data_IF_579518819679
#
_entry.id   IF_579518819679
#
_cell.length_a   1.000
_cell.length_b   1.000
_cell.length_c   1.000
_cell.angle_alpha   90.00
_cell.angle_beta   90.00
_cell.angle_gamma   90.00
#
_symmetry.space_group_name_H-M   'P 1'
#
loop_
_entity.id
_entity.type
_entity.pdbx_description
1 polymer ?
#
# COMPACT_ATOMS: atom_id res chain seq x y z
N UNK A 1 -16.28 12.82 8.75
CA UNK A 1 -14.94 12.94 7.97
C UNK A 1 -13.91 11.96 8.63
N UNK A 2 -13.17 11.48 7.82
CA UNK A 2 -11.62 11.07 7.48
C UNK A 2 -10.99 12.42 8.52
N UNK A 3 -10.52 12.16 9.58
CA UNK A 3 -9.73 13.21 10.15
C UNK A 3 -8.10 12.69 9.72
N UNK A 4 -7.10 13.81 10.31
CA UNK A 4 -5.85 13.88 9.75
C UNK A 4 -4.86 14.17 8.09
N UNK A 5 -3.76 13.80 8.15
CA UNK A 5 -3.36 14.51 6.69
C UNK A 5 -3.33 12.93 6.00
N UNK A 6 -4.30 13.00 4.97
CA UNK A 6 -4.71 12.33 3.78
C UNK A 6 -3.75 12.00 2.80
N UNK A 7 -2.97 11.19 2.42
CA UNK A 7 -2.91 10.94 0.70
C UNK A 7 -3.72 9.81 -0.06
N UNK A 8 -4.37 10.53 -1.32
CA UNK A 8 -5.24 9.53 -2.00
C UNK A 8 -4.22 9.48 -3.68
N UNK A 9 -4.26 8.08 -3.77
CA UNK A 9 -3.82 7.42 -4.95
C UNK A 9 -5.12 6.82 -6.05
N UNK A 10 -5.16 7.26 -7.54
CA UNK A 10 -5.79 6.91 -8.45
C UNK A 10 -4.83 5.56 -8.84
N UNK A 11 -5.06 4.59 -8.83
CA UNK A 11 -3.87 3.61 -9.94
C UNK A 11 -5.11 3.81 -11.01
N UNK A 12 -4.31 2.81 -12.17
CA UNK A 12 -4.78 3.01 -13.30
C UNK A 12 -5.10 1.44 -13.38
N UNK A 13 -5.96 0.74 -14.07
CA UNK A 13 -6.25 -0.59 -14.31
C UNK A 13 -7.42 -1.19 -13.49
N UNK A 14 -8.29 -2.20 -13.94
CA UNK A 14 -9.13 -2.68 -13.61
C UNK A 14 -9.10 -2.93 -12.09
N UNK A 15 -9.58 -3.43 -10.89
CA UNK A 15 -10.09 -3.67 -9.65
C UNK A 15 -9.00 -4.52 -8.92
N UNK A 16 -8.58 -5.63 -9.44
CA UNK A 16 -7.66 -6.75 -9.06
C UNK A 16 -6.38 -6.29 -9.45
N UNK A 17 -6.01 -5.85 -11.24
CA UNK A 17 -4.79 -5.42 -11.68
C UNK A 17 -4.75 -4.26 -10.49
N UNK A 18 -5.54 -3.35 -9.89
CA UNK A 18 -5.02 -2.03 -9.53
C UNK A 18 -4.26 -2.18 -8.14
N UNK A 19 -4.69 -3.33 -7.72
CA UNK A 19 -4.63 -3.76 -6.14
C UNK A 19 -3.29 -4.35 -6.34
N UNK A 20 -3.01 -5.39 -7.56
CA UNK A 20 -2.19 -6.54 -7.68
C UNK A 20 -1.47 -5.64 -8.83
N UNK A 21 -0.15 -5.06 -8.20
CA UNK A 21 0.78 -4.33 -9.55
C UNK A 21 2.15 -3.84 -8.34
N UNK A 22 2.86 -5.03 -8.88
CA UNK A 22 4.48 -5.17 -7.92
C UNK A 22 5.03 -3.84 -8.68
N UNK A 23 6.35 -3.42 -8.53
CA UNK A 23 7.54 -2.66 -9.06
C UNK A 23 8.18 -3.46 -9.66
N UNK A 24 8.30 -2.97 -10.81
CA UNK A 24 8.65 -3.37 -11.70
C UNK A 24 8.21 -3.67 -13.67
N UNK A 25 7.00 -3.36 -13.14
CA UNK A 25 5.68 -3.75 -13.82
C UNK A 25 5.83 -2.05 -15.36
N UNK A 26 6.32 -2.34 -16.13
CA UNK A 26 6.39 -1.02 -17.54
C UNK A 26 4.92 -0.56 -17.67
N UNK A 27 3.83 -1.27 -17.76
CA UNK A 27 2.33 -0.75 -17.95
C UNK A 27 1.90 -0.09 -16.85
N UNK A 28 2.37 -0.17 -15.24
CA UNK A 28 1.93 0.37 -13.99
C UNK A 28 2.22 1.92 -14.45
N UNK A 29 0.70 2.18 -13.90
CA UNK A 29 0.78 3.61 -13.92
C UNK A 29 -0.65 4.06 -12.49
N UNK A 30 -0.10 5.18 -11.91
CA UNK A 30 -0.86 5.63 -11.42
C UNK A 30 -1.30 7.30 -11.29
N UNK A 31 -2.19 7.67 -10.24
CA UNK A 31 -2.26 9.60 -10.53
C UNK A 31 -2.25 9.50 -9.20
N UNK A 32 -1.59 10.88 -8.80
CA UNK A 32 -1.00 11.40 -7.21
C UNK A 32 -1.90 13.10 -7.26
N UNK A 33 -2.04 13.99 -6.78
CA UNK A 33 -2.68 14.92 -6.49
C UNK A 33 -2.20 15.51 -5.11
N UNK A 34 -2.20 16.89 -4.69
CA UNK A 34 -1.68 17.38 -3.55
C UNK A 34 -2.91 17.98 -2.48
N UNK A 35 -3.55 18.01 -3.56
CA UNK A 35 -5.33 18.74 -3.51
C UNK A 35 -6.38 18.07 -3.48
N UNK A 36 -7.32 17.96 -2.52
CA UNK A 36 -8.47 17.38 -2.09
C UNK A 36 -9.66 18.07 -2.06
N UNK A 37 -9.83 18.56 -3.88
CA UNK A 37 -11.74 19.22 -3.56
C UNK A 37 -12.40 18.11 -3.23
N UNK A 38 -13.64 18.49 -2.83
CA UNK A 38 -14.92 17.73 -2.42
C UNK A 38 -15.35 17.00 -4.25
N UNK A 39 -14.99 17.61 -5.43
CA UNK A 39 -15.47 17.24 -6.40
C UNK A 39 -14.12 15.98 -7.17
N UNK A 40 -14.31 14.79 -7.58
CA UNK A 40 -13.57 13.75 -8.17
C UNK A 40 -12.87 14.39 -9.34
N UNK A 41 -13.54 14.17 -10.34
CA UNK A 41 -12.98 14.77 -11.43
C UNK A 41 -12.75 16.15 -11.63
N UNK A 42 -12.52 17.35 -10.65
CA UNK A 42 -11.75 18.42 -10.12
C UNK A 42 -10.06 17.80 -9.49
N UNK A 43 -10.23 16.79 -8.97
CA UNK A 43 -9.59 15.99 -8.21
C UNK A 43 -8.14 15.42 -9.26
N UNK A 44 -8.94 14.31 -10.41
CA UNK A 44 -8.39 14.34 -11.45
C UNK A 44 -7.96 15.10 -12.37
N UNK A 45 -8.19 16.08 -12.97
CA UNK A 45 -8.09 16.96 -13.89
C UNK A 45 -6.85 17.92 -13.48
N UNK A 46 -6.39 17.78 -12.26
CA UNK A 46 -5.27 18.31 -11.54
C UNK A 46 -4.21 17.54 -11.07
N UNK A 47 -4.69 15.57 -11.42
CA UNK A 47 -3.53 14.71 -10.96
C UNK A 47 -2.41 14.59 -11.72
N UNK A 48 -1.34 14.20 -11.00
CA UNK A 48 -0.01 13.86 -12.05
C UNK A 48 -0.13 12.89 -12.09
N UNK A 49 0.08 11.94 -13.66
CA UNK A 49 0.38 10.50 -13.60
C UNK A 49 1.89 10.70 -13.25
N UNK A 50 2.25 9.16 -12.55
CA UNK A 50 3.45 8.89 -12.40
C UNK A 50 3.43 7.20 -12.98
N UNK A 51 4.69 7.26 -13.56
CA UNK A 51 4.70 5.46 -13.92
C UNK A 51 5.12 4.99 -13.02
N UNK A 52 5.11 3.28 -13.07
CA UNK A 52 5.28 2.66 -12.13
C UNK A 52 4.26 2.30 -10.83
N UNK A 53 4.51 1.22 -10.15
CA UNK A 53 3.49 0.83 -9.04
C UNK A 53 3.40 1.78 -7.87
N UNK A 54 2.11 2.05 -7.14
CA UNK A 54 2.04 2.69 -6.21
C UNK A 54 2.36 2.34 -5.11
N UNK A 55 2.64 1.18 -5.31
CA UNK A 55 3.51 0.64 -3.51
C UNK A 55 4.81 1.19 -3.03
N UNK A 56 5.60 1.85 -4.40
CA UNK A 56 6.43 2.42 -3.45
C UNK A 56 5.92 3.53 -3.10
N UNK A 57 5.27 4.81 -2.96
CA UNK A 57 5.20 6.16 -3.08
C UNK A 57 4.11 5.18 -1.34
N UNK A 58 3.46 4.20 -1.19
CA UNK A 58 2.95 4.09 -0.07
C UNK A 58 4.15 3.25 0.72
N UNK A 59 5.06 2.75 0.41
CA UNK A 59 6.61 2.13 1.25
C UNK A 59 7.00 3.39 1.82
N UNK A 60 7.20 4.56 1.08
CA UNK A 60 7.96 5.71 1.50
C UNK A 60 7.26 6.39 2.39
N UNK A 61 5.92 6.62 1.82
CA UNK A 61 4.23 6.63 2.97
C UNK A 61 4.72 6.66 4.46
N UNK A 62 4.93 4.99 4.55
CA UNK A 62 4.79 4.33 5.67
C UNK A 62 6.25 4.49 6.28
N UNK A 63 7.37 4.06 5.42
CA UNK A 63 8.68 4.37 6.15
C UNK A 63 8.66 5.65 6.38
N UNK A 64 8.14 6.63 6.60
CA UNK A 64 7.82 8.31 7.46
C UNK A 64 7.63 8.13 8.81
N UNK A 65 6.32 7.02 8.92
CA UNK A 65 5.43 6.23 10.12
C UNK A 65 5.89 4.83 10.67
N UNK A 66 7.10 4.89 10.50
CA UNK A 66 7.17 3.16 11.13
C UNK A 66 8.29 3.25 12.21
N UNK A 67 8.94 4.40 12.01
CA UNK A 67 9.86 4.97 13.42
C UNK A 67 11.36 4.50 12.81
N UNK A 68 12.00 4.01 13.82
CA UNK A 68 13.40 3.97 13.25
C UNK A 68 13.74 2.98 12.81
N UNK A 69 15.41 2.40 12.18
CA UNK A 69 15.33 1.26 12.00
C UNK A 69 15.80 -0.14 13.04
N UNK A 70 15.24 -1.17 13.15
CA UNK A 70 15.81 -1.80 14.70
C UNK A 70 16.57 -3.32 13.75
N UNK A 71 17.42 -3.75 14.33
CA UNK A 71 17.37 -5.21 14.01
C UNK A 71 16.21 -6.00 13.69
N UNK A 72 16.57 -7.14 12.94
CA UNK A 72 15.14 -8.13 12.70
C UNK A 72 15.16 -9.01 14.07
N UNK A 73 14.36 -9.56 14.00
CA UNK A 73 14.06 -10.16 15.18
C UNK A 73 14.47 -11.42 14.96
N UNK A 74 15.43 -12.49 15.68
CA UNK A 74 15.95 -14.01 15.06
C UNK A 74 14.73 -14.76 15.20
N UNK A 75 13.74 -14.80 16.00
CA UNK A 75 13.15 -15.84 16.04
C UNK A 75 11.92 -15.11 15.85
N UNK A 76 10.64 -15.96 15.26
CA UNK A 76 9.15 -15.48 15.06
C UNK A 76 8.71 -15.68 16.96
N UNK A 77 7.89 -14.85 16.59
CA UNK A 77 7.14 -14.89 18.05
C UNK A 77 7.06 -14.01 19.11
N UNK A 78 7.28 -14.74 20.38
CA UNK A 78 7.34 -14.05 22.11
C UNK A 78 7.05 -15.25 22.75
N UNK A 79 7.52 -15.09 23.92
CA UNK A 79 7.24 -16.04 25.03
C UNK A 79 5.82 -16.66 25.00
N UNK A 80 5.01 -15.38 25.17
CA UNK A 80 3.45 -15.67 25.45
C UNK A 80 2.65 -16.17 23.84
N UNK A 81 3.21 -15.82 22.51
CA UNK A 81 3.10 -15.81 21.50
C UNK A 81 3.92 -16.56 20.44
N UNK A 82 3.97 -18.50 21.10
CA UNK A 82 4.59 -19.10 20.13
C UNK A 82 4.23 -19.15 18.54
N UNK A 83 5.26 -19.46 17.47
CA UNK A 83 5.01 -19.73 16.40
C UNK A 83 4.23 -20.80 16.12
N UNK A 84 3.02 -20.80 15.64
CA UNK A 84 2.11 -22.23 15.48
C UNK A 84 2.47 -22.63 14.65
N UNK A 85 1.28 -23.09 13.01
CA UNK A 85 2.04 -23.75 11.89
C UNK A 85 2.20 -23.01 11.24
N UNK A 86 3.45 -23.20 10.15
CA UNK A 86 3.76 -22.48 8.98
C UNK A 86 2.67 -21.76 8.29
N UNK A 87 2.86 -20.78 8.03
CA UNK A 87 2.61 -19.75 6.87
C UNK A 87 2.18 -20.67 5.27
N UNK A 88 0.71 -20.59 4.83
CA UNK A 88 -0.04 -20.00 5.07
C UNK A 88 -1.26 -20.29 6.46
N UNK A 89 -1.02 -21.37 6.87
CA UNK A 89 -2.07 -21.58 8.00
C UNK A 89 -2.94 -22.67 7.16
N UNK A 90 -3.98 -23.49 8.03
CA UNK A 90 -5.14 -24.34 7.64
C UNK A 90 -6.15 -23.35 7.27
N UNK A 91 -6.44 -22.17 8.08
CA UNK A 91 -7.88 -22.11 7.57
C UNK A 91 -7.70 -21.39 6.23
N UNK A 92 -7.04 -20.83 5.56
CA UNK A 92 -6.97 -20.44 4.05
C UNK A 92 -7.15 -21.67 3.13
N UNK A 93 -7.21 -23.20 3.48
CA UNK A 93 -7.71 -24.35 2.57
C UNK A 93 -9.31 -24.82 3.02
N UNK A 94 -10.06 -24.02 4.34
CA UNK A 94 -10.84 -24.55 4.77
C UNK A 94 -11.90 -23.93 3.96
N UNK A 95 -12.93 -24.69 2.92
CA UNK A 95 -13.99 -24.66 2.42
C UNK A 95 -15.41 -23.27 2.34
#
# INVERSE_FOLDING_TARGET
MLGGKVTFILSNSGHIQALLNPPGNPKASYFVNERYPADPEQWQARAQKRSGSWWEDWRDWLGQRSGGQKAAPRELGNEQYQPGTPAPGAYVFEP
#
